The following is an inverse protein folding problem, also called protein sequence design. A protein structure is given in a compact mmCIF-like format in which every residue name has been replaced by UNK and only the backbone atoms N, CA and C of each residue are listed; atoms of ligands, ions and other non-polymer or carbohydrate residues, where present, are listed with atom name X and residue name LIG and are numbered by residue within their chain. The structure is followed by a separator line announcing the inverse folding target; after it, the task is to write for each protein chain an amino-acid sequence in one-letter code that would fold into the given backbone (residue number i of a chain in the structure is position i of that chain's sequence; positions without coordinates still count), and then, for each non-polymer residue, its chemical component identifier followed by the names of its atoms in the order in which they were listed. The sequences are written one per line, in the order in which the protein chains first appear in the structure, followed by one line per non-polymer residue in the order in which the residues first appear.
data_IF_380605816384
#
_entry.id   IF_380605816384
#
_cell.length_a   1.000
_cell.length_b   1.000
_cell.length_c   1.000
_cell.angle_alpha   90.00
_cell.angle_beta   90.00
_cell.angle_gamma   90.00
#
_symmetry.space_group_name_H-M   'P 1'
#
loop_
_entity.id
_entity.type
_entity.pdbx_description
1 polymer ?
#
# COMPACT_ATOMS: atom_id res chain seq x y z
N UNK A 1 10.63 -16.21 -11.33
CA UNK A 1 10.16 -15.18 -12.11
C UNK A 1 8.75 -14.71 -11.38
N UNK A 2 8.15 -13.83 -11.10
CA UNK A 2 7.12 -13.31 -10.70
C UNK A 2 6.07 -13.29 -12.05
N UNK A 3 4.99 -14.22 -12.61
CA UNK A 3 4.48 -14.12 -13.31
C UNK A 3 3.24 -13.03 -12.85
N UNK A 4 4.03 -11.75 -12.75
CA UNK A 4 2.48 -10.80 -12.72
C UNK A 4 1.53 -10.63 -13.50
N UNK A 5 0.61 -11.24 -13.38
CA UNK A 5 -0.96 -11.48 -14.40
C UNK A 5 -1.85 -11.02 -13.14
N UNK A 6 -1.98 -10.31 -12.16
CA UNK A 6 -2.70 -9.80 -11.49
C UNK A 6 -3.00 -8.57 -11.10
N UNK A 7 -3.86 -7.39 -11.89
CA UNK A 7 -4.03 -6.13 -11.50
C UNK A 7 -4.08 -5.83 -10.11
N UNK A 8 -2.94 -5.10 -9.43
CA UNK A 8 -2.63 -4.69 -8.22
C UNK A 8 -3.65 -3.52 -7.67
N UNK A 9 -4.73 -3.07 -7.35
CA UNK A 9 -5.53 -1.69 -6.78
C UNK A 9 -4.59 -0.95 -6.11
N UNK A 10 -4.25 0.36 -6.98
CA UNK A 10 -3.90 1.34 -5.74
C UNK A 10 -4.54 2.85 -6.30
N UNK A 11 -4.28 3.17 -5.24
CA UNK A 11 -5.70 4.95 -5.50
C UNK A 11 -4.21 6.16 -6.01
N UNK A 12 -4.79 7.16 -7.14
CA UNK A 12 -4.44 7.74 -7.29
C UNK A 12 -4.86 9.22 -6.89
N UNK A 13 -4.29 10.26 -6.16
CA UNK A 13 -5.16 11.31 -5.99
C UNK A 13 -5.70 12.08 -7.84
N UNK A 14 -6.73 12.58 -7.45
CA UNK A 14 -7.75 12.63 -8.77
C UNK A 14 -7.27 14.36 -10.05
N UNK A 15 -6.36 15.39 -9.04
CA UNK A 15 -5.61 16.08 -9.78
C UNK A 15 -4.06 15.39 -10.47
N UNK A 16 -3.85 14.32 -10.10
CA UNK A 16 -2.89 13.96 -11.35
C UNK A 16 -3.33 13.14 -12.27
N UNK A 17 -4.59 12.81 -12.13
CA UNK A 17 -5.51 12.02 -13.23
C UNK A 17 -6.05 12.76 -14.56
N UNK A 18 -6.34 14.33 -14.36
CA UNK A 18 -6.27 15.78 -14.85
C UNK A 18 -7.98 16.03 -15.19
N UNK A 19 -8.83 15.94 -13.60
CA UNK A 19 -9.35 16.67 -13.48
C UNK A 19 -9.32 17.71 -12.63
N UNK A 20 -9.47 19.04 -13.96
CA UNK A 20 -9.34 20.52 -13.41
C UNK A 20 -9.38 21.00 -12.15
N UNK A 21 -8.19 20.71 -11.71
CA UNK A 21 -7.67 21.37 -10.39
C UNK A 21 -6.22 21.65 -9.97
N UNK A 22 -5.67 22.53 -10.51
CA UNK A 22 -3.95 23.27 -10.59
C UNK A 22 -2.91 22.51 -11.30
N UNK A 23 -2.62 23.28 -11.94
CA UNK A 23 -1.20 22.39 -12.37
C UNK A 23 -0.06 22.83 -12.27
N UNK A 24 0.56 22.36 -11.51
CA UNK A 24 2.01 22.33 -10.56
C UNK A 24 2.94 20.97 -11.41
N UNK A 25 4.14 21.37 -11.65
CA UNK A 25 5.21 20.34 -12.39
C UNK A 25 5.13 18.61 -11.99
N UNK A 26 4.53 17.99 -10.61
CA UNK A 26 4.17 16.64 -10.26
C UNK A 26 3.73 16.45 -11.68
N UNK A 27 2.43 16.54 -12.24
CA UNK A 27 2.06 15.68 -12.97
C UNK A 27 2.59 15.65 -14.22
N UNK A 28 3.48 16.21 -14.67
CA UNK A 28 4.89 15.79 -15.65
C UNK A 28 5.64 14.85 -15.16
N UNK A 29 6.04 14.84 -14.31
CA UNK A 29 6.91 13.47 -13.52
C UNK A 29 6.00 12.58 -13.51
N UNK A 30 4.42 12.47 -12.97
CA UNK A 30 3.55 11.24 -12.98
C UNK A 30 3.62 10.83 -14.17
N UNK A 31 3.19 11.60 -15.08
CA UNK A 31 2.79 11.06 -16.84
C UNK A 31 4.38 10.73 -17.01
N UNK A 32 5.17 10.56 -17.04
CA UNK A 32 6.30 9.88 -17.84
C UNK A 32 6.55 8.31 -16.84
N UNK A 33 6.00 8.36 -15.75
CA UNK A 33 5.45 6.71 -15.24
C UNK A 33 4.35 5.94 -15.25
N UNK A 34 3.29 6.73 -15.50
CA UNK A 34 1.96 6.61 -15.54
C UNK A 34 1.86 5.44 -16.06
N UNK A 35 2.24 5.55 -17.31
CA UNK A 35 2.29 3.93 -18.41
C UNK A 35 3.18 2.87 -17.93
N UNK A 36 3.69 2.87 -17.70
CA UNK A 36 4.29 2.11 -16.92
C UNK A 36 3.82 1.23 -15.40
N UNK A 37 3.49 2.49 -14.82
CA UNK A 37 2.49 1.74 -13.62
C UNK A 37 1.42 1.02 -14.05
N UNK A 38 0.37 1.73 -15.29
CA UNK A 38 -1.25 1.31 -15.37
C UNK A 38 -0.70 -0.53 -16.50
N UNK A 39 0.75 -0.51 -16.96
CA UNK A 39 0.59 -1.98 -16.99
C UNK A 39 1.02 -3.11 -16.20
N UNK A 40 0.91 -2.85 -14.82
CA UNK A 40 1.15 -3.61 -13.63
C UNK A 40 -0.18 -3.50 -12.79
N UNK A 41 -0.51 -2.28 -12.41
CA UNK A 41 -1.58 -1.27 -11.77
C UNK A 41 -2.65 -1.45 -11.68
N UNK A 42 -3.89 -1.79 -10.67
CA UNK A 42 -4.92 -1.12 -11.31
C UNK A 42 -5.24 0.23 -10.33
N UNK A 43 -5.43 1.60 -11.52
CA UNK A 43 -4.89 2.98 -10.95
C UNK A 43 -6.97 3.22 -10.75
N UNK A 44 -6.80 3.66 -9.21
CA UNK A 44 -8.31 3.88 -8.86
C UNK A 44 -8.23 5.46 -8.63
N UNK A 45 -9.13 6.38 -8.66
CA UNK A 45 -8.94 7.39 -8.49
C UNK A 45 -9.85 7.99 -6.80
N UNK A 46 -8.25 8.87 -6.58
CA UNK A 46 -9.19 9.50 -5.19
C UNK A 46 -9.02 10.65 -4.89
N UNK A 47 -10.36 11.20 -4.30
CA UNK A 47 -10.25 12.07 -4.24
C UNK A 47 -9.22 12.90 -3.38
N UNK A 48 -8.77 14.30 -3.66
CA UNK A 48 -7.72 15.50 -3.25
C UNK A 48 -8.09 15.90 -1.96
N UNK A 49 -9.86 15.37 -1.25
CA UNK A 49 -10.00 15.31 0.02
C UNK A 49 -10.15 14.41 1.10
N UNK A 50 -9.13 13.71 0.50
CA UNK A 50 -9.32 11.85 1.21
C UNK A 50 -8.08 11.86 2.44
N UNK A 51 -9.01 12.78 3.08
CA UNK A 51 -8.94 12.42 4.76
C UNK A 51 -10.51 11.24 4.68
N UNK A 52 -8.98 10.25 5.90
CA UNK A 52 -9.78 9.08 5.69
C UNK A 52 -11.92 9.67 6.13
N UNK A 53 -12.52 9.05 5.45
CA UNK A 53 -14.12 8.93 5.74
C UNK A 53 -14.13 8.14 7.41
N UNK A 54 -13.97 8.94 8.61
CA UNK A 54 -14.19 7.99 9.76
C UNK A 54 -15.74 8.22 9.98
N UNK A 55 -15.95 9.51 9.68
CA UNK A 55 -17.85 9.76 10.08
C UNK A 55 -18.74 9.97 8.97
N UNK A 56 -18.68 9.85 7.71
CA UNK A 56 -19.50 10.24 6.65
C UNK A 56 -20.17 8.83 5.72
N UNK A 57 -21.10 8.04 5.80
CA UNK A 57 -21.26 6.53 5.19
C UNK A 57 -21.44 7.17 3.95
N UNK A 58 -21.58 8.02 3.43
CA UNK A 58 -22.14 8.48 2.03
C UNK A 58 -21.37 7.71 0.77
N UNK A 59 -19.98 7.99 0.79
CA UNK A 59 -18.62 7.62 -0.57
C UNK A 59 -17.55 7.46 -0.04
N UNK A 60 -17.95 6.39 0.71
CA UNK A 60 -16.55 5.32 1.08
C UNK A 60 -16.55 4.46 -0.38
N UNK A 61 -15.79 4.35 -1.47
CA UNK A 61 -15.39 4.14 -1.98
C UNK A 61 -14.59 3.27 -1.41
N UNK A 62 -14.05 1.66 -1.93
CA UNK A 62 -13.41 0.31 -1.25
C UNK A 62 -12.28 0.65 -1.15
N UNK A 63 -11.92 1.81 -0.28
CA UNK A 63 -10.36 2.11 -0.54
C UNK A 63 -9.45 0.66 0.45
N UNK A 64 -10.28 -0.08 1.68
CA UNK A 64 -10.19 -1.25 2.21
C UNK A 64 -9.33 -2.47 1.44
N UNK A 65 -9.71 -2.35 -0.28
CA UNK A 65 -8.63 -3.13 -0.71
C UNK A 65 -7.73 -2.87 -1.81
N UNK A 66 -7.71 -1.01 -1.24
CA UNK A 66 -6.18 -0.86 -2.20
C UNK A 66 -4.88 -1.46 -1.52
N UNK A 67 -4.13 -1.56 -2.10
CA UNK A 67 -2.50 -1.61 -2.23
C UNK A 67 -1.41 -0.76 -2.05
N UNK A 68 -1.56 0.30 -2.25
CA UNK A 68 -0.90 1.26 -2.11
C UNK A 68 -2.05 3.05 -2.70
N UNK A 69 -1.10 3.76 -2.28
CA UNK A 69 -1.67 5.36 -2.72
C UNK A 69 -0.60 6.44 -3.34
N UNK A 70 -0.97 7.04 -4.08
CA UNK A 70 0.37 7.67 -4.98
C UNK A 70 -0.57 9.72 -4.55
N UNK A 71 0.17 9.84 -3.88
CA UNK A 71 -0.64 11.49 -4.10
C UNK A 71 -0.05 12.67 -4.29
N UNK A 72 -1.11 13.58 -4.86
CA UNK A 72 -0.24 15.05 -5.04
C UNK A 72 0.03 15.49 -4.21
N UNK A 73 1.66 16.14 -4.52
CA UNK A 73 2.57 17.23 -3.69
C UNK A 73 1.57 18.66 -2.99
N UNK A 74 0.37 18.60 -3.59
CA UNK A 74 -0.52 20.06 -3.44
C UNK A 74 -1.49 19.59 -2.17
N UNK A 75 -1.79 18.19 -1.64
CA UNK A 75 -2.25 17.61 -0.31
C UNK A 75 -1.73 18.41 1.22
N UNK A 76 -2.84 18.96 1.72
CA UNK A 76 -2.64 19.22 2.94
C UNK A 76 -2.28 18.22 3.61
N UNK A 77 -0.76 19.00 4.40
CA UNK A 77 0.14 18.20 5.31
C UNK A 77 -0.87 17.28 6.41
N UNK A 78 -2.24 18.14 7.11
CA UNK A 78 -2.77 17.06 8.29
C UNK A 78 -3.54 16.22 7.59
N UNK A 79 -4.44 16.13 5.92
CA UNK A 79 -4.68 14.90 5.62
C UNK A 79 -4.08 14.18 5.11
N UNK A 80 -2.24 14.14 5.14
CA UNK A 80 -1.38 13.06 4.53
C UNK A 80 -1.42 12.45 6.29
N UNK A 81 -1.18 13.33 7.56
CA UNK A 81 -0.23 12.46 8.47
C UNK A 81 -2.05 11.90 9.31
N UNK A 82 -2.98 12.61 8.64
CA UNK A 82 -4.33 11.46 9.27
C UNK A 82 -4.63 10.45 8.29
N UNK A 83 -4.50 10.21 7.15
CA UNK A 83 -4.09 9.44 6.75
C UNK A 83 -3.51 7.89 7.24
N UNK A 84 -1.69 8.41 7.07
CA UNK A 84 -0.89 7.54 7.85
C UNK A 84 -1.26 7.08 9.32
N UNK A 85 -2.02 8.15 10.03
CA UNK A 85 -2.58 7.90 11.30
C UNK A 85 -3.82 6.68 11.24
N UNK A 86 -4.62 6.64 10.23
CA UNK A 86 -5.56 5.39 10.34
C UNK A 86 -5.21 4.49 9.32
N UNK A 87 -4.25 4.69 8.40
CA UNK A 87 -3.86 3.37 7.60
C UNK A 87 -1.76 3.60 7.12
N UNK A 88 -1.61 2.77 8.69
CA UNK A 88 -0.24 3.25 9.15
C UNK A 88 0.69 1.74 7.71
N UNK A 89 0.05 0.90 7.65
CA UNK A 89 0.34 -0.40 7.08
C UNK A 89 0.40 -0.29 5.70
N UNK A 90 -0.59 0.86 4.66
CA UNK A 90 -0.44 1.47 3.62
C UNK A 90 0.56 1.82 2.99
N UNK A 91 1.47 1.47 1.80
CA UNK A 91 2.61 2.13 1.33
C UNK A 91 1.83 3.15 0.64
N UNK A 92 2.21 4.40 0.94
CA UNK A 92 1.65 5.62 0.43
C UNK A 92 3.19 6.60 0.04
N UNK A 93 3.63 7.42 -1.31
CA UNK A 93 3.81 8.46 -1.49
C UNK A 93 3.58 9.38 -2.40
N UNK A 94 4.21 10.64 -2.45
CA UNK A 94 3.66 11.32 -3.21
C UNK A 94 4.69 11.28 -4.78
N UNK A 95 3.56 12.25 -5.95
CA UNK A 95 4.02 11.79 -7.02
C UNK A 95 6.09 12.31 -7.85
N UNK A 96 6.09 13.38 -7.30
CA UNK A 96 7.20 14.02 -7.81
C UNK A 96 8.20 13.28 -7.07
N UNK A 97 8.11 12.44 -6.08
CA UNK A 97 9.37 11.40 -5.42
C UNK A 97 9.28 10.31 -6.41
N UNK A 98 8.25 9.53 -7.38
CA UNK A 98 8.43 8.71 -7.57
C UNK A 98 9.41 8.64 -9.19
N UNK A 99 10.11 9.79 -9.45
CA UNK A 99 10.99 10.36 -10.14
C UNK A 99 11.96 9.33 -9.86
N UNK A 100 12.25 9.24 -8.33
CA UNK A 100 13.74 8.97 -7.98
C UNK A 100 13.52 7.22 -8.25
N UNK A 101 14.63 6.62 -8.41
CA UNK A 101 14.33 5.11 -9.09
C UNK A 101 14.48 4.29 -7.70
N UNK A 102 15.08 4.50 -6.63
CA UNK A 102 14.96 4.14 -5.57
C UNK A 102 13.53 3.94 -4.77
N UNK A 103 12.79 5.30 -4.55
CA UNK A 103 11.91 5.47 -4.37
C UNK A 103 10.45 5.00 -4.62
N UNK A 104 10.30 4.93 -6.61
CA UNK A 104 9.50 3.69 -7.01
C UNK A 104 9.64 2.51 -6.52
N UNK A 105 10.90 2.06 -6.55
CA UNK A 105 11.13 0.88 -6.08
C UNK A 105 11.03 0.21 -4.50
N UNK A 106 11.02 1.23 -4.42
CA UNK A 106 10.63 0.86 -2.43
C UNK A 106 8.99 0.52 -2.89
N UNK A 107 8.30 1.67 -3.33
CA UNK A 107 7.07 2.18 -2.93
C UNK A 107 6.47 0.50 -4.22
N UNK A 108 6.66 0.15 -5.25
CA UNK A 108 6.24 -0.72 -5.97
C UNK A 108 6.91 -2.21 -5.04
N UNK A 109 7.51 -1.95 -4.23
CA UNK A 109 7.89 -3.48 -3.67
C UNK A 109 6.81 -3.32 -2.16
N UNK A 110 6.65 -2.49 -1.89
CA UNK A 110 5.39 -2.52 -0.90
C UNK A 110 4.01 -3.06 -1.38
N UNK A 111 3.88 -2.45 -2.09
CA UNK A 111 2.71 -2.75 -3.38
C UNK A 111 2.31 -3.99 -3.41
N UNK A 112 3.42 -4.83 -4.08
CA UNK A 112 3.28 -5.93 -4.64
C UNK A 112 3.31 -6.76 -3.06
N UNK A 113 4.14 -6.59 -2.11
CA UNK A 113 4.30 -7.07 -0.84
C UNK A 113 3.15 -7.00 -0.31
N UNK A 114 2.21 -6.12 0.19
CA UNK A 114 1.30 -5.65 0.60
C UNK A 114 -0.12 -6.67 -0.07
N UNK A 115 -0.11 -6.93 -1.48
CA UNK A 115 -1.18 -7.39 -2.24
C UNK A 115 -1.06 -8.85 -2.08
N UNK A 116 0.02 -9.74 -2.06
CA UNK A 116 0.78 -10.95 -1.76
C UNK A 116 0.15 -11.61 -0.45
N UNK A 117 -0.05 -10.20 0.60
CA UNK A 117 -0.92 -10.76 1.78
C UNK A 117 -2.45 -10.55 1.96
N UNK A 118 -2.35 -9.61 1.07
CA UNK A 118 -3.95 -9.81 1.11
C UNK A 118 -4.24 -10.83 0.33
N UNK A 119 -3.51 -11.68 -0.79
CA UNK A 119 -4.40 -12.82 -1.18
C UNK A 119 -3.84 -13.99 -0.25
N UNK A 120 -3.30 -14.08 0.27
CA UNK A 120 -2.83 -15.38 1.09
C UNK A 120 -3.87 -14.66 2.57
N UNK A 121 -4.61 -14.20 2.71
CA UNK A 121 -5.54 -14.04 3.66
C UNK A 121 -6.78 -14.64 2.79
N UNK A 122 -7.05 -13.84 2.40
CA UNK A 122 -7.93 -14.25 1.12
C UNK A 122 -8.42 -15.68 0.88
N UNK A 123 -7.37 -16.03 0.49
CA UNK A 123 -7.13 -17.98 0.35
C UNK A 123 -7.02 -18.63 1.45
N UNK A 124 -7.03 -18.04 2.36
CA UNK A 124 -7.03 -18.63 3.68
C UNK A 124 -5.86 -18.88 4.69
N UNK A 125 -5.28 -18.54 4.97
CA UNK A 125 -3.44 -17.66 5.72
C UNK A 125 -3.58 -19.32 6.77
N UNK A 126 -2.39 -20.07 5.54
CA UNK A 126 -1.87 -21.26 6.83
C UNK A 126 -0.70 -20.63 7.16
N UNK A 127 0.41 -21.39 7.91
CA UNK A 127 1.55 -21.23 8.06
C UNK A 127 2.62 -21.65 7.12
N UNK A 128 2.08 -22.03 6.34
CA UNK A 128 2.81 -22.66 4.96
C UNK A 128 3.20 -21.00 4.12
N UNK A 129 2.09 -20.65 3.95
CA UNK A 129 1.97 -19.20 2.85
C UNK A 129 2.72 -18.32 3.47
N UNK A 130 2.33 -17.73 5.16
CA UNK A 130 2.92 -17.03 5.92
C UNK A 130 4.62 -17.78 5.88
N UNK A 131 5.44 -18.62 6.42
CA UNK A 131 6.73 -19.00 5.77
C UNK A 131 7.00 -18.93 4.84
N UNK A 132 6.35 -18.47 3.46
CA UNK A 132 6.50 -18.64 2.08
C UNK A 132 6.89 -17.13 2.05
N UNK A 133 5.66 -16.26 2.20
CA UNK A 133 5.85 -15.11 2.14
C UNK A 133 6.82 -14.20 2.98
N UNK A 134 7.12 -14.45 4.05
CA UNK A 134 8.33 -14.07 4.94
C UNK A 134 9.71 -14.30 4.51
N UNK A 135 9.97 -15.47 4.24
CA UNK A 135 10.85 -15.76 3.12
C UNK A 135 11.59 -14.78 2.19
N UNK A 136 10.36 -14.38 1.60
CA UNK A 136 10.60 -13.81 0.24
C UNK A 136 10.91 -12.30 0.52
N UNK A 137 10.16 -11.86 1.10
CA UNK A 137 9.84 -10.38 1.61
C UNK A 137 10.92 -9.80 2.86
N UNK A 138 11.36 -11.22 3.16
CA UNK A 138 12.68 -11.22 4.28
C UNK A 138 13.59 -9.90 4.23
N UNK A 139 14.53 -9.66 3.34
CA UNK A 139 15.40 -8.85 3.23
C UNK A 139 14.37 -7.44 3.04
N UNK A 140 13.68 -7.02 2.40
CA UNK A 140 13.08 -6.16 2.15
C UNK A 140 12.91 -5.56 3.44
N UNK A 141 12.43 -5.83 4.42
CA UNK A 141 11.96 -5.68 5.74
C UNK A 141 13.46 -5.79 6.42
N UNK A 142 14.41 -6.04 6.29
CA UNK A 142 15.66 -5.76 7.11
C UNK A 142 16.05 -4.75 6.65
N UNK A 143 15.69 -4.16 4.95
CA UNK A 143 16.32 -3.08 4.58
C UNK A 143 15.28 -2.08 5.20
N UNK A 144 14.03 -1.70 5.30
CA UNK A 144 13.24 -0.75 5.71
C UNK A 144 13.63 -0.59 7.54
N UNK A 145 13.53 -1.57 7.99
CA UNK A 145 13.74 -1.67 9.80
C UNK A 145 13.49 -2.98 10.19
N UNK A 146 15.28 -2.75 10.70
CA UNK A 146 16.23 -3.76 11.70
C UNK A 146 15.36 -4.35 12.62
N UNK A 147 14.98 -3.51 13.75
CA UNK A 147 13.86 -3.76 15.09
C UNK A 147 12.38 -4.39 14.69
N UNK A 148 11.79 -4.44 13.45
CA UNK A 148 10.50 -4.97 12.88
C UNK A 148 10.85 -5.92 12.80
N UNK A 149 12.12 -6.69 11.82
CA UNK A 149 12.36 -7.36 11.18
C UNK A 149 12.44 -8.68 12.61
N UNK A 150 12.98 -8.04 13.63
CA UNK A 150 13.21 -8.84 15.11
C UNK A 150 12.10 -9.49 16.02
N UNK A 151 10.88 -8.32 15.06
CA UNK A 151 9.81 -9.04 16.36
C UNK A 151 8.97 -9.82 14.95
N UNK A 152 9.00 -10.01 14.14
CA UNK A 152 8.23 -10.25 13.20
C UNK A 152 9.05 -11.88 13.25
N UNK A 153 10.38 -12.43 13.27
CA UNK A 153 10.71 -13.54 13.08
C UNK A 153 9.86 -14.56 14.12
N UNK A 154 9.99 -14.48 15.80
CA UNK A 154 9.20 -14.77 16.49
C UNK A 154 7.78 -15.37 16.36
N UNK A 155 7.52 -14.21 15.58
CA UNK A 155 5.71 -14.14 15.39
C UNK A 155 5.45 -15.36 14.31
N UNK A 156 6.00 -15.15 13.36
CA UNK A 156 6.22 -16.52 12.53
C UNK A 156 6.55 -17.79 12.33
N UNK A 157 7.35 -17.59 14.04
CA UNK A 157 7.67 -19.03 14.20
C UNK A 157 6.63 -19.42 15.03
N UNK A 158 6.31 -19.11 15.95
CA UNK A 158 5.31 -19.39 17.03
C UNK A 158 3.99 -19.26 16.53
N UNK A 159 3.19 -18.76 14.78
CA UNK A 159 1.93 -19.33 14.37
C UNK A 159 1.65 -21.07 14.41
N UNK A 160 2.40 -21.72 15.06
CA UNK A 160 2.03 -23.60 15.35
C UNK A 160 1.62 -23.36 16.52
N UNK A 161 1.55 -22.28 17.27
CA UNK A 161 1.00 -22.24 18.53
C UNK A 161 -0.32 -21.41 19.04
N UNK A 162 -0.53 -20.58 17.77
CA UNK A 162 -1.98 -20.24 17.96
C UNK A 162 -3.17 -20.24 16.92
N UNK A 163 -3.87 -20.47 17.31
CA UNK A 163 -5.27 -20.55 16.48
C UNK A 163 -5.44 -19.70 15.72
N UNK A 164 -5.50 -19.67 14.46
CA UNK A 164 -5.03 -18.69 13.14
C UNK A 164 -6.32 -18.34 12.71
N UNK A 165 -7.67 -18.29 13.57
CA UNK A 165 -8.49 -17.55 14.07
C UNK A 165 -8.41 -16.19 15.32
N UNK A 166 -7.32 -16.35 15.91
CA UNK A 166 -6.75 -15.12 16.80
C UNK A 166 -5.81 -13.79 15.86
N UNK A 167 -5.93 -14.33 14.34
CA UNK A 167 -5.14 -13.16 13.95
C UNK A 167 -6.01 -12.50 13.41
N UNK A 168 -7.46 -12.22 13.11
CA UNK A 168 -8.55 -11.47 13.17
C UNK A 168 -8.74 -10.11 14.05
N UNK A 169 -7.69 -10.91 15.77
CA UNK A 169 -7.74 -9.39 16.41
C UNK A 169 -7.36 -8.62 16.29
N UNK A 170 -6.07 -8.71 15.64
CA UNK A 170 -5.07 -7.86 15.69
C UNK A 170 -4.96 -7.03 14.68
N UNK A 171 -5.67 -6.81 13.65
CA UNK A 171 -6.13 -5.34 12.50
C UNK A 171 -7.26 -4.48 13.24
N UNK A 172 -7.98 -4.89 14.35
CA UNK A 172 -9.22 -3.80 15.04
C UNK A 172 -8.38 -3.08 16.16
N UNK A 173 -7.09 -2.91 16.46
CA UNK A 173 -6.50 -2.03 17.34
C UNK A 173 -5.49 -1.38 16.89
N UNK A 174 -5.23 -0.54 16.24
CA UNK A 174 -4.78 0.68 16.50
C UNK A 174 -4.26 2.22 15.54
#
# INVERSE_FOLDING_TARGET
MIEMKREIPIGVSDCLLGNDVRFDGDRRGFALIYDQLKAYLTLRTVPAEVTVGLNDTAQVEDFSTLCGLILCEAQPRESVQQLIQAMPWLPVEEAGQLQQPLIRQHLITRICALWELNQILVDGLTRGALIHYHSRYKLILLAHSQPEYRKIGPFVAAIDKLPIQDFFWLTEFS
#
